data_IF_430742491119
#
_entry.id   IF_430742491119
#
_cell.length_a   1.000
_cell.length_b   1.000
_cell.length_c   1.000
_cell.angle_alpha   90.00
_cell.angle_beta   90.00
_cell.angle_gamma   90.00
#
_symmetry.space_group_name_H-M   'P 1'
#
loop_
_entity.id
_entity.type
_entity.pdbx_description
1 polymer ?
#
# COMPACT_ATOMS: atom_id res chain seq x y z
N UNK A 1 -10.18 -9.85 28.46
CA UNK A 1 -9.99 -8.75 28.27
C UNK A 1 -8.31 -8.50 27.26
N UNK A 2 -8.97 -8.39 26.02
CA UNK A 2 -8.23 -9.05 24.93
C UNK A 2 -7.14 -8.01 24.40
N UNK A 3 -5.92 -8.69 24.27
CA UNK A 3 -4.62 -8.41 23.79
C UNK A 3 -4.97 -8.02 22.25
N UNK A 4 -5.13 -7.01 21.65
CA UNK A 4 -4.82 -6.71 19.80
C UNK A 4 -3.11 -6.72 20.04
N UNK A 5 -3.13 -7.31 18.91
CA UNK A 5 -1.63 -7.30 18.42
C UNK A 5 -1.52 -6.36 17.62
N UNK A 6 -0.65 -5.30 17.88
CA UNK A 6 -0.54 -4.02 16.90
C UNK A 6 0.42 -4.44 15.89
N UNK A 7 -0.11 -4.60 14.54
CA UNK A 7 0.66 -4.64 13.49
C UNK A 7 1.88 -3.48 13.16
N UNK A 8 3.07 -4.15 13.16
CA UNK A 8 4.63 -3.40 12.75
C UNK A 8 4.10 -2.40 11.87
N UNK A 9 4.26 -1.30 11.57
CA UNK A 9 4.53 -0.27 10.37
C UNK A 9 5.93 0.03 10.14
N UNK A 10 6.23 -0.32 8.95
CA UNK A 10 7.59 -0.25 8.42
C UNK A 10 7.66 0.64 8.26
N UNK A 11 7.74 2.16 9.29
CA UNK A 11 8.03 3.47 9.03
C UNK A 11 8.80 3.94 10.46
N UNK A 12 9.78 4.73 10.70
CA UNK A 12 10.17 5.16 11.84
C UNK A 12 9.64 6.19 12.66
N UNK A 13 8.41 6.87 11.56
CA UNK A 13 7.50 8.00 12.43
C UNK A 13 5.85 7.10 12.81
N UNK A 14 5.83 5.98 12.38
CA UNK A 14 4.68 5.06 13.11
C UNK A 14 4.92 4.08 13.94
N UNK A 15 6.03 4.31 15.15
CA UNK A 15 5.91 3.23 16.04
C UNK A 15 6.12 4.45 17.27
N UNK A 16 4.63 4.73 17.59
CA UNK A 16 4.46 5.13 19.12
C UNK A 16 5.28 5.04 20.30
N UNK A 17 6.21 4.07 20.21
CA UNK A 17 7.55 3.62 21.59
C UNK A 17 8.38 2.93 20.32
N UNK A 18 10.01 3.50 20.58
CA UNK A 18 10.65 3.09 19.61
C UNK A 18 11.77 3.01 21.08
N UNK A 19 12.22 2.07 21.48
CA UNK A 19 13.00 2.18 23.31
C UNK A 19 14.51 2.66 22.59
N UNK A 20 14.96 3.38 21.63
CA UNK A 20 15.83 3.72 21.28
C UNK A 20 16.05 5.26 20.20
N UNK A 21 16.54 6.02 20.43
CA UNK A 21 16.96 7.13 19.32
C UNK A 21 17.77 6.90 18.07
N UNK A 22 17.50 6.35 17.16
CA UNK A 22 18.22 5.96 15.70
C UNK A 22 19.29 7.00 15.46
N UNK A 23 19.26 8.14 15.57
CA UNK A 23 20.17 9.34 15.39
C UNK A 23 21.08 9.32 16.19
N UNK A 24 21.17 8.51 17.48
CA UNK A 24 22.11 8.90 18.11
C UNK A 24 22.63 7.05 19.11
N UNK A 25 22.15 5.93 18.61
CA UNK A 25 22.22 4.99 18.78
C UNK A 25 22.65 3.74 17.75
N UNK A 26 23.04 4.74 16.42
CA UNK A 26 22.69 3.69 15.23
C UNK A 26 24.10 4.56 14.43
N UNK A 27 25.04 3.86 13.84
CA UNK A 27 26.49 4.44 13.07
C UNK A 27 26.18 4.18 11.72
N UNK A 28 25.60 4.73 11.19
CA UNK A 28 25.38 4.78 9.61
C UNK A 28 26.36 4.32 8.98
N UNK A 29 26.54 3.08 7.82
CA UNK A 29 27.81 2.66 7.19
C UNK A 29 27.38 2.75 5.62
N UNK A 30 26.14 2.98 5.14
CA UNK A 30 25.62 3.08 4.02
C UNK A 30 24.72 2.64 3.23
N UNK A 31 24.23 3.41 2.30
CA UNK A 31 23.13 3.09 1.53
C UNK A 31 23.00 1.47 0.86
N UNK A 32 22.44 0.76 0.60
CA UNK A 32 22.76 -0.84 0.41
C UNK A 32 21.86 -0.41 -1.26
N UNK A 33 20.79 0.21 -1.45
CA UNK A 33 19.64 -0.06 -2.20
C UNK A 33 18.88 1.12 -2.33
N UNK A 34 18.09 1.74 -3.17
CA UNK A 34 17.37 2.62 -3.61
C UNK A 34 16.14 2.07 -3.95
N UNK A 35 14.77 1.76 -3.98
CA UNK A 35 13.76 1.10 -4.61
C UNK A 35 13.54 1.40 -5.45
N UNK A 36 12.85 2.18 -6.61
CA UNK A 36 11.76 2.93 -7.50
C UNK A 36 10.33 2.03 -6.75
N UNK A 37 9.54 2.92 -6.30
CA UNK A 37 8.05 2.51 -6.33
C UNK A 37 7.22 2.84 -7.84
N UNK A 38 6.12 2.18 -7.84
CA UNK A 38 5.22 1.88 -8.93
C UNK A 38 3.80 1.86 -8.53
N UNK A 39 2.82 2.32 -9.21
CA UNK A 39 1.42 2.35 -8.54
C UNK A 39 0.58 1.05 -9.26
N UNK A 40 0.61 0.20 -8.97
CA UNK A 40 -0.48 -1.08 -9.56
C UNK A 40 -1.75 -1.15 -9.57
N UNK A 41 -2.43 -1.17 -10.89
CA UNK A 41 -4.01 -1.30 -11.03
C UNK A 41 -4.23 -2.41 -11.25
N UNK A 42 -5.51 -3.04 -11.15
CA UNK A 42 -6.21 -4.17 -11.92
C UNK A 42 -6.36 -3.99 -12.94
N UNK A 43 -5.73 -5.07 -14.12
CA UNK A 43 -5.32 -4.97 -15.57
C UNK A 43 -6.93 -4.97 -16.00
N UNK A 44 -8.28 -5.54 -15.50
CA UNK A 44 -9.55 -5.56 -15.81
C UNK A 44 -10.09 -4.44 -15.30
N UNK A 45 -9.41 -3.67 -14.65
CA UNK A 45 -9.72 -2.29 -13.65
C UNK A 45 -10.28 -1.50 -14.57
N UNK A 46 -11.02 0.07 -14.16
CA UNK A 46 -11.39 0.87 -15.12
C UNK A 46 -10.37 2.29 -15.35
N UNK A 47 -9.33 1.93 -14.70
CA UNK A 47 -7.85 2.63 -14.84
C UNK A 47 -6.77 2.06 -15.17
N UNK A 48 -6.16 2.88 -16.64
CA UNK A 48 -5.49 2.84 -17.29
C UNK A 48 -4.56 3.85 -17.18
N UNK A 49 -4.87 4.96 -16.91
CA UNK A 49 -4.02 6.24 -16.99
C UNK A 49 -3.81 6.54 -15.41
N UNK A 50 -2.63 7.41 -15.18
CA UNK A 50 -2.79 8.67 -14.12
C UNK A 50 -3.58 9.41 -13.83
N UNK A 51 -3.88 10.02 -15.09
CA UNK A 51 -5.18 10.68 -15.08
C UNK A 51 -6.96 10.43 -14.71
N UNK A 52 -6.81 8.98 -15.17
CA UNK A 52 -8.11 8.45 -14.68
C UNK A 52 -8.23 7.83 -13.26
N UNK A 53 -6.52 7.48 -12.65
CA UNK A 53 -6.67 7.34 -11.25
C UNK A 53 -7.11 8.65 -10.64
N UNK A 54 -6.61 9.96 -10.40
CA UNK A 54 -7.25 11.04 -9.91
C UNK A 54 -8.97 11.14 -10.40
N UNK A 55 -8.95 11.21 -11.90
CA UNK A 55 -10.63 11.38 -11.87
C UNK A 55 -11.56 10.49 -10.83
N UNK A 56 -11.17 8.92 -10.85
CA UNK A 56 -11.50 8.00 -10.20
C UNK A 56 -11.65 8.51 -8.26
N UNK A 57 -10.51 8.88 -8.35
CA UNK A 57 -10.19 9.17 -6.74
C UNK A 57 -10.92 10.43 -6.11
N UNK A 58 -11.53 11.12 -7.32
CA UNK A 58 -12.03 12.24 -7.28
C UNK A 58 -13.74 11.64 -6.96
N UNK A 59 -14.30 11.11 -8.11
CA UNK A 59 -15.57 10.32 -7.48
C UNK A 59 -15.52 9.57 -6.22
N UNK A 60 -14.81 9.54 -5.58
CA UNK A 60 -14.62 8.73 -4.57
C UNK A 60 -14.33 7.22 -4.95
N UNK A 61 -14.20 6.20 -3.70
CA UNK A 61 -14.24 4.55 -4.07
C UNK A 61 -12.42 4.08 -4.50
N UNK A 62 -11.78 4.82 -4.46
CA UNK A 62 -10.70 4.33 -4.87
C UNK A 62 -9.94 3.95 -3.14
N UNK A 63 -9.55 2.11 -3.36
CA UNK A 63 -8.77 1.79 -2.26
C UNK A 63 -7.51 1.36 -2.82
N UNK A 64 -6.16 1.64 -1.96
CA UNK A 64 -5.03 1.23 -1.99
C UNK A 64 -4.72 0.57 -0.96
N UNK A 65 -3.84 -0.58 -1.38
CA UNK A 65 -3.47 -1.52 -0.58
C UNK A 65 -1.80 -1.31 0.24
N UNK A 66 -1.20 -1.25 1.48
CA UNK A 66 0.07 -1.33 1.67
C UNK A 66 0.28 -2.40 2.39
N UNK A 67 1.03 -2.45 3.27
CA UNK A 67 1.99 -3.18 3.98
C UNK A 67 2.08 -2.55 5.54
N UNK A 68 1.30 -1.55 5.99
CA UNK A 68 0.78 -0.92 7.04
C UNK A 68 0.82 0.44 7.13
N UNK A 69 0.51 1.04 7.96
CA UNK A 69 0.82 2.45 8.77
C UNK A 69 2.04 2.72 8.63
N UNK A 70 2.84 3.90 8.33
CA UNK A 70 3.55 4.35 7.91
C UNK A 70 4.86 3.94 7.19
N UNK A 71 4.49 2.62 6.81
CA UNK A 71 5.35 2.09 5.87
C UNK A 71 5.54 3.15 4.41
N UNK A 72 6.99 3.15 3.69
CA UNK A 72 6.85 3.96 2.25
C UNK A 72 6.03 4.05 1.79
N UNK A 73 5.08 3.01 1.36
CA UNK A 73 4.00 2.81 0.38
C UNK A 73 2.80 3.69 0.71
N UNK A 74 2.54 3.47 2.43
CA UNK A 74 1.41 4.10 2.80
C UNK A 74 1.80 5.93 2.33
N UNK A 75 3.30 6.48 3.03
CA UNK A 75 3.69 7.70 3.18
C UNK A 75 3.18 8.45 1.51
N UNK A 76 3.91 7.18 0.84
CA UNK A 76 3.24 7.24 -0.99
C UNK A 76 2.58 7.86 -1.31
N UNK A 77 1.43 7.17 -0.46
CA UNK A 77 0.07 7.20 -1.15
C UNK A 77 -0.76 8.52 -0.42
N UNK A 78 -0.37 9.10 1.01
CA UNK A 78 -0.82 10.08 1.48
C UNK A 78 0.15 11.38 0.78
N UNK A 79 1.34 11.05 0.25
CA UNK A 79 1.64 12.31 -0.70
C UNK A 79 0.99 12.48 -1.86
N UNK A 80 0.72 11.53 -2.86
CA UNK A 80 -0.09 11.42 -3.63
C UNK A 80 -1.56 12.19 -3.25
N UNK A 81 -2.05 11.90 -2.60
CA UNK A 81 -3.63 12.43 -2.04
C UNK A 81 -3.39 14.00 -2.07
N UNK A 82 -2.16 14.17 -1.13
CA UNK A 82 -1.85 16.04 -1.29
C UNK A 82 -1.82 16.31 -2.13
N UNK A 83 -1.10 15.87 -3.41
CA UNK A 83 -0.34 16.45 -4.33
C UNK A 83 -1.49 16.77 -5.18
N UNK A 84 -2.30 15.62 -5.78
CA UNK A 84 -3.63 15.25 -6.71
C UNK A 84 -4.89 16.34 -6.35
N UNK A 85 -4.68 16.10 -4.89
CA UNK A 85 -5.90 16.88 -3.93
C UNK A 85 -7.16 15.51 -4.33
N UNK A 86 -6.67 14.67 -3.89
CA UNK A 86 -8.01 13.63 -4.15
C UNK A 86 -7.62 12.68 -2.03
N UNK A 87 -8.73 11.93 -2.29
CA UNK A 87 -8.64 11.24 -0.81
C UNK A 87 -9.22 9.82 -1.62
N UNK A 88 -7.73 8.62 -1.55
CA UNK A 88 -7.48 7.32 -1.64
C UNK A 88 -8.00 6.63 -0.42
N UNK A 89 -8.77 5.89 -0.27
CA UNK A 89 -8.83 4.82 1.04
C UNK A 89 -7.53 4.02 1.17
N UNK A 90 -7.13 4.31 2.74
CA UNK A 90 -5.86 2.99 2.96
C UNK A 90 -6.26 2.15 3.04
N UNK A 91 -5.53 1.16 3.03
CA UNK A 91 -6.04 -0.97 3.35
C UNK A 91 -4.95 -1.58 3.48
N UNK A 92 -4.90 -1.77 4.97
CA UNK A 92 -3.29 -2.49 5.54
C UNK A 92 -3.70 -3.73 5.25
N UNK A 93 -2.57 -4.35 4.87
CA UNK A 93 -2.44 -5.64 4.29
C UNK A 93 -0.59 -6.15 5.90
N UNK A 94 -0.82 -7.31 6.45
CA UNK A 94 0.33 -7.54 7.47
C UNK A 94 2.12 -7.69 6.65
N UNK A 95 1.63 -7.24 5.32
CA UNK A 95 3.00 -7.84 5.04
C UNK A 95 2.75 -7.96 2.94
N UNK A 96 3.63 -7.90 1.99
CA UNK A 96 3.83 -8.17 0.91
C UNK A 96 3.04 -9.13 0.05
N UNK A 97 3.06 -10.54 1.18
CA UNK A 97 2.86 -11.71 0.46
C UNK A 97 1.38 -11.48 0.73
N UNK A 98 0.38 -11.15 1.62
CA UNK A 98 -0.99 -10.83 1.86
C UNK A 98 -1.43 -9.70 0.84
N UNK A 99 -0.55 -8.91 0.35
CA UNK A 99 -1.10 -7.98 -0.44
C UNK A 99 -1.19 -8.94 -2.12
N UNK A 100 -0.52 -9.45 -1.98
CA UNK A 100 -0.18 -10.30 -3.10
C UNK A 100 -1.18 -11.11 -3.38
N UNK A 101 -1.38 -12.03 -2.67
CA UNK A 101 -2.71 -13.33 -2.23
C UNK A 101 -4.03 -12.13 -2.58
N UNK A 102 -3.99 -11.32 -1.50
CA UNK A 102 -5.46 -10.24 -2.20
C UNK A 102 -5.61 -9.76 -3.75
N UNK A 103 -4.86 -9.17 -4.15
CA UNK A 103 -4.92 -9.08 -6.17
C UNK A 103 -4.95 -10.60 -6.80
N UNK A 104 -4.29 -11.44 -6.60
CA UNK A 104 -4.56 -12.52 -7.21
C UNK A 104 -5.92 -13.02 -7.05
N UNK A 105 -6.49 -13.02 -5.64
CA UNK A 105 -7.83 -13.55 -5.08
C UNK A 105 -8.78 -12.51 -6.04
N UNK A 106 -8.51 -11.71 -6.20
CA UNK A 106 -9.59 -10.81 -7.10
C UNK A 106 -9.47 -11.25 -8.38
N UNK A 107 -8.17 -11.41 -8.68
CA UNK A 107 -8.21 -11.41 -10.26
C UNK A 107 -8.91 -13.22 -10.39
N UNK A 108 -8.91 -13.85 -9.71
CA UNK A 108 -9.51 -15.59 -9.92
C UNK A 108 -11.27 -15.40 -9.78
N UNK A 109 -11.59 -14.31 -8.90
CA UNK A 109 -13.05 -13.89 -8.92
C UNK A 109 -13.33 -13.12 -10.36
N UNK A 110 -12.45 -12.52 -11.00
CA UNK A 110 -13.07 -11.67 -12.33
C UNK A 110 -12.92 -12.87 -13.50
N UNK A 111 -11.82 -13.44 -13.51
CA UNK A 111 -11.42 -15.05 -14.42
C UNK A 111 -12.69 -15.61 -14.13
N UNK A 112 -13.48 -16.11 -13.13
CA UNK A 112 -14.72 -16.90 -12.92
C UNK A 112 -15.71 -15.83 -13.45
N UNK A 113 -16.42 -14.99 -13.10
CA UNK A 113 -17.11 -14.02 -13.29
C UNK A 113 -17.33 -14.20 -15.16
N UNK A 114 -16.03 -13.91 -15.36
CA UNK A 114 -15.91 -13.64 -17.05
C UNK A 114 -15.88 -14.94 -17.93
N UNK A 115 -16.29 -16.38 -16.98
CA UNK A 115 -16.21 -17.40 -18.13
C UNK A 115 -14.88 -18.35 -18.25
N UNK A 116 -13.66 -17.34 -18.06
CA UNK A 116 -12.36 -17.44 -18.04
C UNK A 116 -11.89 -19.41 -17.48
N UNK A 117 -11.67 -20.36 -17.84
CA UNK A 117 -11.85 -21.43 -17.34
C UNK A 117 -9.55 -21.31 -17.18
N UNK A 118 -9.33 -21.68 -15.98
CA UNK A 118 -7.72 -21.89 -16.34
C UNK A 118 -7.92 -23.39 -16.33
N UNK A 119 -6.95 -23.36 -17.43
CA UNK A 119 -6.25 -25.09 -18.05
C UNK A 119 -5.27 -25.58 -16.80
#
# INVERSE_FOLDING_TARGET
MSRQHRLAGDGPAALKHIPYDPARNVTPIGLIAAVPSAIVVALDGPICSPAELVVRARSGNVKFGSTGIGTSSHVKLELLNRAAGVQILHASYRGSADLIAADLARWARVAKEAGIQAE
#
